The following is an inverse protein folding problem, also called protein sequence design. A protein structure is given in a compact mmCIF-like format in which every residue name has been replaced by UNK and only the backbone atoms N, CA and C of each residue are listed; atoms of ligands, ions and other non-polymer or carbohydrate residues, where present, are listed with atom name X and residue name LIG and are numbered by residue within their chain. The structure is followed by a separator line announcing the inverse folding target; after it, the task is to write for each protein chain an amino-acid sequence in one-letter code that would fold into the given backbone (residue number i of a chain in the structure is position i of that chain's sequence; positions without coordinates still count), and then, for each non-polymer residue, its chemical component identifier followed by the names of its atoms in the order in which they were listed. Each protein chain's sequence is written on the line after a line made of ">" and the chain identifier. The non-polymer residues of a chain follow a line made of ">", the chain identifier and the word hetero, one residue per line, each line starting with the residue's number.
data_IF_419295700093
#
_entry.id   IF_419295700093
#
_cell.length_a   1.000
_cell.length_b   1.000
_cell.length_c   1.000
_cell.angle_alpha   90.00
_cell.angle_beta   90.00
_cell.angle_gamma   90.00
#
_symmetry.space_group_name_H-M   'P 1'
#
loop_
_entity.id
_entity.type
_entity.pdbx_description
1 polymer ?
#
# COMPACT_ATOMS: atom_id res chain seq x y z
N UNK A 1 15.55 20.29 -18.73
CA UNK A 1 15.40 20.19 -17.13
C UNK A 1 15.14 18.54 -17.01
N UNK A 2 16.75 18.48 -16.67
CA UNK A 2 16.37 16.71 -15.86
C UNK A 2 15.58 16.27 -14.63
N UNK A 3 15.06 17.17 -13.92
CA UNK A 3 14.37 17.10 -12.66
C UNK A 3 13.02 16.14 -12.79
N UNK A 4 12.32 16.07 -14.02
CA UNK A 4 10.92 15.69 -14.21
C UNK A 4 11.29 13.77 -14.38
N UNK A 5 12.30 13.45 -15.06
CA UNK A 5 12.58 12.08 -14.73
C UNK A 5 12.66 11.45 -13.56
N UNK A 6 13.48 12.71 -12.59
CA UNK A 6 13.70 11.30 -11.19
C UNK A 6 11.86 11.68 -10.13
N UNK A 7 11.51 12.68 -10.19
CA UNK A 7 9.85 12.65 -10.17
C UNK A 7 9.14 11.25 -10.23
N UNK A 8 9.26 10.79 -11.67
CA UNK A 8 8.23 9.80 -12.17
C UNK A 8 8.88 8.40 -11.61
N UNK A 9 10.06 8.57 -11.49
CA UNK A 9 10.54 7.35 -10.72
C UNK A 9 10.19 6.98 -9.54
N UNK A 10 10.23 8.21 -8.31
CA UNK A 10 9.64 8.48 -7.65
C UNK A 10 8.04 7.75 -7.55
N UNK A 11 7.23 8.69 -8.23
CA UNK A 11 5.37 8.40 -7.97
C UNK A 11 5.86 6.77 -8.42
N UNK A 12 6.42 6.08 -9.10
CA UNK A 12 6.48 4.79 -9.39
C UNK A 12 6.74 4.10 -8.01
N UNK A 13 7.23 4.28 -7.34
CA UNK A 13 7.99 3.53 -6.07
C UNK A 13 6.99 3.51 -5.36
N UNK A 14 6.33 4.56 -4.82
CA UNK A 14 5.32 4.92 -3.85
C UNK A 14 4.23 4.62 -4.28
N UNK A 15 3.65 4.42 -5.68
CA UNK A 15 2.86 3.60 -6.00
C UNK A 15 3.09 1.64 -5.44
N UNK A 16 4.46 1.32 -5.44
CA UNK A 16 4.35 -0.14 -5.04
C UNK A 16 4.30 -0.16 -3.96
N UNK A 17 5.04 1.32 -3.21
CA UNK A 17 4.46 0.68 -1.37
C UNK A 17 3.39 0.55 -1.08
N UNK A 18 2.31 1.94 -1.97
CA UNK A 18 1.05 1.82 -1.39
C UNK A 18 0.41 0.29 -1.70
N UNK A 19 0.82 -0.07 -2.99
CA UNK A 19 0.11 -1.33 -3.22
C UNK A 19 0.48 -2.65 -2.20
N UNK A 20 1.80 -2.37 -1.62
CA UNK A 20 2.15 -3.38 -0.68
C UNK A 20 1.47 -2.91 1.02
N UNK A 21 1.04 -1.86 1.26
CA UNK A 21 0.09 -1.41 2.25
C UNK A 21 -0.84 -1.82 1.98
N UNK A 22 -1.66 -2.15 1.03
CA UNK A 22 -3.08 -2.27 0.65
C UNK A 22 -3.00 -3.69 0.62
N UNK A 23 -1.95 -4.56 -0.14
CA UNK A 23 -2.37 -6.22 -0.27
C UNK A 23 -1.65 -6.96 0.97
N UNK A 24 -0.60 -6.12 1.79
CA UNK A 24 -0.20 -6.78 3.07
C UNK A 24 1.36 -7.75 2.05
N UNK A 25 1.20 -7.89 1.03
CA UNK A 25 1.92 -8.77 0.09
C UNK A 25 3.53 -8.56 -0.45
N UNK A 26 4.12 -8.11 0.72
CA UNK A 26 5.42 -7.34 -0.12
C UNK A 26 6.29 -7.76 -1.19
N UNK A 27 6.20 -9.46 -0.68
CA UNK A 27 7.21 -10.46 -1.37
C UNK A 27 6.76 -10.27 -2.99
N UNK A 28 5.52 -10.62 -3.21
CA UNK A 28 5.01 -10.66 -4.63
C UNK A 28 5.02 -9.56 -5.34
N UNK A 29 4.74 -8.16 -4.86
CA UNK A 29 4.94 -6.97 -5.19
C UNK A 29 6.76 -6.68 -5.67
N UNK A 30 7.37 -7.06 -4.55
CA UNK A 30 8.82 -7.02 -5.37
C UNK A 30 9.08 -7.69 -6.75
N UNK A 31 9.05 -9.30 -6.55
CA UNK A 31 8.82 -9.89 -7.48
C UNK A 31 7.97 -8.88 -8.91
N UNK A 32 6.96 -8.89 -8.87
CA UNK A 32 5.78 -8.15 -9.93
C UNK A 32 6.59 -6.80 -10.39
N UNK A 33 7.36 -6.41 -9.43
CA UNK A 33 8.08 -5.08 -9.90
C UNK A 33 9.42 -5.12 -10.55
N UNK A 34 9.96 -6.38 -10.66
CA UNK A 34 11.08 -6.22 -11.11
C UNK A 34 12.50 -6.09 -10.12
N UNK A 35 12.06 -5.98 -8.81
CA UNK A 35 13.15 -5.50 -8.19
C UNK A 35 13.48 -6.33 -6.51
N UNK A 36 14.89 -6.57 -6.23
CA UNK A 36 15.05 -7.17 -5.23
C UNK A 36 14.26 -6.67 -3.65
N UNK A 37 14.01 -7.91 -2.66
CA UNK A 37 13.06 -7.44 -1.81
C UNK A 37 14.15 -6.61 -0.62
N UNK A 38 14.86 -6.33 -0.53
CA UNK A 38 15.94 -6.06 -0.43
C UNK A 38 16.02 -4.03 -0.40
N UNK A 39 16.23 -3.95 -1.76
CA UNK A 39 15.38 -2.35 -2.50
C UNK A 39 13.83 -2.41 -2.11
N UNK A 40 13.04 -2.89 -2.04
CA UNK A 40 11.82 -3.21 -1.70
C UNK A 40 11.24 -2.28 -0.30
N UNK A 41 12.01 -3.12 0.49
CA UNK A 41 12.32 -3.07 2.00
C UNK A 41 12.85 -1.37 2.49
N UNK A 42 14.12 -1.32 1.70
CA UNK A 42 14.67 0.31 1.41
C UNK A 42 13.40 1.18 1.20
N UNK A 43 12.62 1.18 0.19
CA UNK A 43 11.37 1.73 0.05
C UNK A 43 10.55 2.40 0.98
N UNK A 44 9.95 0.81 1.25
CA UNK A 44 8.70 1.00 2.18
C UNK A 44 9.55 1.69 3.15
N UNK A 45 10.65 1.15 4.16
CA UNK A 45 10.94 2.16 5.22
C UNK A 45 11.29 3.90 4.66
N UNK A 46 11.64 4.15 3.21
CA UNK A 46 11.27 5.32 2.99
C UNK A 46 10.37 5.97 3.20
N UNK A 47 9.35 5.83 2.16
CA UNK A 47 7.99 5.98 1.68
C UNK A 47 6.70 5.87 2.90
N UNK A 48 6.62 4.68 3.37
CA UNK A 48 6.08 3.98 4.39
C UNK A 48 5.05 5.43 5.20
N UNK A 49 5.96 5.89 5.97
CA UNK A 49 5.11 7.21 6.86
C UNK A 49 4.19 8.16 5.75
N UNK A 50 5.09 8.32 4.81
CA UNK A 50 4.25 9.36 3.66
C UNK A 50 2.74 8.55 3.30
N UNK A 51 3.14 7.27 2.88
CA UNK A 51 2.04 6.63 2.28
C UNK A 51 0.83 6.41 3.42
N UNK A 52 1.19 6.46 4.36
CA UNK A 52 0.07 5.94 5.70
C UNK A 52 -0.12 7.30 5.77
N UNK A 53 -0.02 8.73 6.07
CA UNK A 53 -0.36 9.78 6.27
C UNK A 53 -1.61 9.92 4.73
N UNK A 54 -0.97 9.65 3.27
CA UNK A 54 -1.86 10.17 2.51
C UNK A 54 -2.90 9.24 2.41
N UNK A 55 -2.63 8.16 3.20
CA UNK A 55 -3.96 6.86 2.69
C UNK A 55 -4.88 7.40 3.79
N UNK A 56 -4.48 7.93 5.43
CA UNK A 56 -5.39 8.47 6.42
C UNK A 56 -6.07 9.83 5.75
N UNK A 57 -5.64 10.64 5.08
CA UNK A 57 -6.16 11.82 4.61
C UNK A 57 -7.21 11.13 3.24
N UNK A 58 -6.72 10.22 2.47
CA UNK A 58 -8.21 9.86 1.32
C UNK A 58 -9.14 8.93 2.03
N UNK A 59 -9.02 8.31 3.24
CA UNK A 59 -9.63 7.60 4.08
C UNK A 59 -10.06 6.44 3.35
N UNK A 60 -8.71 5.38 2.96
CA UNK A 60 -8.44 4.24 2.23
C UNK A 60 -8.12 3.32 3.89
N UNK A 61 -8.97 2.63 4.00
CA UNK A 61 -8.60 1.67 4.96
C UNK A 61 -7.59 0.55 4.21
N UNK A 62 -6.34 0.04 4.91
CA UNK A 62 -5.61 -0.49 4.41
C UNK A 62 -5.83 -1.91 5.29
N UNK A 63 -5.34 -2.59 4.49
CA UNK A 63 -6.27 -4.38 4.89
C UNK A 63 -5.23 -4.47 5.59
N UNK A 64 -5.72 -3.75 7.54
CA UNK A 64 -5.07 -4.89 8.64
C UNK A 64 -4.81 -6.14 8.39
N UNK A 65 -3.11 -5.91 8.82
CA UNK A 65 -2.53 -7.49 8.19
C UNK A 65 -3.27 -8.52 9.49
N UNK A 66 -4.01 -8.50 10.83
CA UNK A 66 -4.93 -8.53 11.41
C UNK A 66 -6.05 -8.22 11.93
N UNK A 67 -7.15 -8.42 10.32
CA UNK A 67 -8.29 -7.91 10.42
C UNK A 67 -9.11 -8.50 12.00
N UNK A 68 -9.54 -7.95 12.78
CA UNK A 68 -9.76 -8.71 13.57
C UNK A 68 -11.62 -9.29 13.25
N UNK A 69 -12.20 -10.29 13.75
CA UNK A 69 -13.32 -11.34 13.09
C UNK A 69 -14.41 -10.40 13.19
N UNK A 70 -14.48 -9.27 14.42
CA UNK A 70 -15.42 -8.41 13.80
C UNK A 70 -15.56 -7.27 13.08
N UNK A 71 -14.18 -6.99 12.66
CA UNK A 71 -14.04 -5.77 11.56
C UNK A 71 -14.44 -6.16 10.59
N UNK A 72 -14.43 -8.09 9.97
CA UNK A 72 -14.42 -8.56 8.97
C UNK A 72 -15.93 -8.66 8.83
N UNK A 73 -17.01 -9.27 10.04
CA UNK A 73 -18.32 -9.10 9.82
C UNK A 73 -18.66 -8.18 9.97
N UNK A 74 -18.60 -6.88 10.22
CA UNK A 74 -19.60 -5.73 10.12
C UNK A 74 -18.88 -5.49 8.74
N UNK A 75 -18.44 -5.44 8.17
CA UNK A 75 -17.96 -5.51 6.59
C UNK A 75 -18.82 -6.15 5.58
N UNK A 76 -18.94 -7.67 6.16
CA UNK A 76 -19.63 -8.56 5.48
C UNK A 76 -21.33 -7.86 5.71
N UNK A 77 -21.87 -7.66 7.18
CA UNK A 77 -23.24 -7.06 7.57
C UNK A 77 -23.75 -6.08 6.39
N UNK A 78 -22.42 -4.83 6.33
CA UNK A 78 -22.78 -3.54 5.77
C UNK A 78 -22.90 -3.75 3.84
N UNK A 79 -21.89 -4.76 3.93
CA UNK A 79 -22.66 -5.21 1.76
C UNK A 79 -23.71 -6.06 1.68
N UNK A 80 -24.36 -6.84 2.93
CA UNK A 80 -25.40 -7.82 2.71
C UNK A 80 -26.52 -6.64 3.02
N UNK A 81 -26.63 -5.66 4.03
CA UNK A 81 -27.74 -4.63 3.69
C UNK A 81 -27.84 -3.72 2.57
N UNK A 82 -26.47 -4.08 1.65
CA UNK A 82 -26.94 -3.30 -0.03
C UNK A 82 -27.78 -4.25 -1.17
N UNK A 83 -28.21 -5.10 -0.59
CA UNK A 83 -28.45 -6.39 -1.56
C UNK A 83 -30.34 -6.58 -1.22
#
# INVERSE_FOLDING_TARGET
>A
MPGKKIDVIEDVKKKYVRLALETGNHSSIARKAGISRDTFRRWMNEYKDEMLDLMENEGTTILSDNPTKGELLEKYEQAMKLL
#
